data_IF_027544819424
#
_entry.id   IF_027544819424
#
_cell.length_a   1.000
_cell.length_b   1.000
_cell.length_c   1.000
_cell.angle_alpha   90.00
_cell.angle_beta   90.00
_cell.angle_gamma   90.00
#
_symmetry.space_group_name_H-M   'P 1'
#
loop_
_entity.id
_entity.type
_entity.pdbx_description
1 polymer ?
#
# COMPACT_ATOMS: atom_id res chain seq x y z
N UNK A 1 33.86 18.55 -33.87
CA UNK A 1 32.89 18.82 -33.00
C UNK A 1 32.89 16.86 -31.96
N UNK A 2 33.25 17.47 -31.06
CA UNK A 2 33.63 15.93 -30.46
C UNK A 2 32.24 15.81 -29.51
N UNK A 3 31.08 15.10 -29.69
CA UNK A 3 30.19 14.72 -28.61
C UNK A 3 30.57 13.91 -27.63
N UNK A 4 30.75 14.96 -26.45
CA UNK A 4 31.07 13.89 -25.00
C UNK A 4 29.46 13.32 -24.64
N UNK A 5 29.69 12.23 -24.76
CA UNK A 5 28.79 11.37 -23.90
C UNK A 5 29.04 11.07 -22.29
N UNK A 6 28.29 12.48 -22.31
CA UNK A 6 27.35 11.93 -20.26
C UNK A 6 27.54 10.67 -20.10
N UNK A 7 28.38 10.40 -19.15
CA UNK A 7 28.78 9.26 -18.29
C UNK A 7 26.95 8.73 -17.61
N UNK A 8 26.66 7.75 -17.86
CA UNK A 8 25.67 6.97 -17.69
C UNK A 8 25.58 6.62 -16.02
N UNK A 9 25.19 7.61 -15.40
CA UNK A 9 25.40 7.43 -13.54
C UNK A 9 24.40 5.72 -13.49
N UNK A 10 25.73 4.59 -12.70
CA UNK A 10 24.97 3.36 -12.77
C UNK A 10 24.09 4.24 -11.61
N UNK A 11 22.99 4.15 -11.32
CA UNK A 11 22.09 4.27 -10.09
C UNK A 11 22.61 3.56 -8.91
N UNK A 12 23.22 3.56 -8.27
CA UNK A 12 22.97 2.45 -6.71
C UNK A 12 21.80 2.91 -6.55
N UNK A 13 21.32 1.77 -5.86
CA UNK A 13 19.95 1.17 -5.21
C UNK A 13 20.57 2.12 -3.89
N UNK A 14 19.12 3.09 -3.41
CA UNK A 14 19.40 4.09 -2.36
C UNK A 14 19.57 3.65 -0.98
N UNK A 15 20.46 3.67 0.05
CA UNK A 15 20.46 3.30 1.38
C UNK A 15 19.02 2.90 2.06
N UNK A 16 18.46 1.89 2.29
CA UNK A 16 17.72 1.66 3.45
C UNK A 16 17.81 1.63 4.70
N UNK A 17 16.86 2.97 5.09
CA UNK A 17 17.24 3.32 6.92
C UNK A 17 15.88 2.38 7.65
N UNK A 18 15.59 2.22 8.70
CA UNK A 18 14.78 1.46 9.57
C UNK A 18 14.88 1.85 10.80
N UNK A 19 13.20 1.78 11.59
CA UNK A 19 13.13 2.57 12.66
C UNK A 19 11.70 2.22 13.07
N UNK A 20 12.24 2.70 14.21
CA UNK A 20 10.51 3.15 15.01
C UNK A 20 10.44 4.32 15.31
N UNK A 21 8.52 5.13 14.78
CA UNK A 21 8.38 6.27 15.40
C UNK A 21 8.08 6.29 16.73
N UNK A 22 7.20 7.35 17.20
CA UNK A 22 7.32 7.47 18.85
C UNK A 22 6.34 6.67 19.45
N UNK A 23 5.20 6.61 18.28
CA UNK A 23 4.14 5.50 19.10
C UNK A 23 4.81 3.99 18.61
N UNK A 24 5.81 3.51 18.41
CA UNK A 24 6.27 2.37 18.10
C UNK A 24 6.15 1.49 16.96
N UNK A 25 5.18 2.16 16.05
CA UNK A 25 5.25 1.97 14.63
C UNK A 25 6.30 1.87 14.10
N UNK A 26 6.63 0.55 12.92
CA UNK A 26 7.92 0.42 12.25
C UNK A 26 8.27 0.87 11.20
N UNK A 27 9.40 1.52 10.43
CA UNK A 27 9.44 2.20 8.89
C UNK A 27 10.57 1.71 8.91
N UNK A 28 10.70 1.64 7.26
CA UNK A 28 11.82 1.92 6.36
C UNK A 28 11.96 2.94 5.87
N UNK A 29 12.84 3.70 5.29
CA UNK A 29 13.15 4.85 4.57
C UNK A 29 14.08 4.66 3.55
N UNK A 30 13.81 5.59 2.69
CA UNK A 30 14.99 5.83 1.66
C UNK A 30 14.55 7.16 0.72
N UNK A 31 15.66 7.74 0.12
CA UNK A 31 15.76 9.15 -0.61
C UNK A 31 15.94 9.76 0.30
N UNK A 32 16.36 11.06 -0.11
CA UNK A 32 17.15 12.12 0.68
C UNK A 32 16.60 13.64 0.31
N UNK A 33 15.35 13.77 -0.50
CA UNK A 33 14.68 14.95 -0.60
C UNK A 33 14.22 15.77 0.88
N UNK A 34 13.71 16.58 0.68
CA UNK A 34 12.59 17.63 1.45
C UNK A 34 11.09 17.07 2.13
N UNK A 35 11.03 16.28 0.73
CA UNK A 35 9.28 16.05 0.73
C UNK A 35 9.36 14.62 1.31
N UNK A 36 8.02 14.51 1.78
CA UNK A 36 7.47 13.16 2.56
C UNK A 36 6.76 12.66 1.56
N UNK A 37 6.77 11.25 1.40
CA UNK A 37 5.64 10.26 0.86
C UNK A 37 5.57 9.46 2.01
N UNK A 38 4.69 8.99 2.75
CA UNK A 38 3.85 8.17 3.88
C UNK A 38 3.37 7.12 2.69
N UNK A 39 4.20 5.87 3.04
CA UNK A 39 3.55 4.32 2.03
C UNK A 39 2.95 3.26 3.07
N UNK A 40 1.36 2.99 2.91
CA UNK A 40 0.82 2.09 4.27
C UNK A 40 0.69 0.99 3.20
N UNK A 41 1.43 -0.40 3.36
CA UNK A 41 1.44 -1.36 2.75
C UNK A 41 0.43 -2.05 3.30
N UNK A 42 0.19 -3.49 2.10
CA UNK A 42 -1.34 -4.10 2.09
C UNK A 42 -1.18 -5.43 2.60
N UNK A 43 -2.05 -6.06 2.47
CA UNK A 43 -2.39 -7.50 3.88
C UNK A 43 -2.38 -7.52 4.77
N UNK A 44 -2.55 -8.39 5.82
CA UNK A 44 -2.80 -8.87 6.77
C UNK A 44 -1.41 -8.91 7.12
N UNK A 45 -0.52 -8.25 8.12
CA UNK A 45 1.10 -8.51 8.62
C UNK A 45 1.82 -7.81 7.54
N UNK A 46 3.04 -7.25 7.92
CA UNK A 46 3.60 -6.58 7.06
C UNK A 46 5.35 -6.33 7.78
N UNK A 47 6.02 -6.67 6.27
CA UNK A 47 7.21 -6.43 6.92
C UNK A 47 7.84 -5.26 6.06
N UNK A 48 9.16 -4.40 6.55
CA UNK A 48 10.09 -3.98 5.63
C UNK A 48 10.72 -4.33 4.54
N UNK A 49 10.25 -3.85 3.12
CA UNK A 49 10.86 -4.70 2.34
C UNK A 49 12.54 -4.41 1.97
N UNK A 50 12.93 -5.71 1.63
CA UNK A 50 14.23 -6.26 2.05
C UNK A 50 14.54 -6.79 0.55
N UNK A 51 16.20 -7.48 0.29
CA UNK A 51 16.21 -8.03 -0.82
C UNK A 51 15.42 -7.74 -2.11
N UNK A 52 15.43 -8.59 -3.08
CA UNK A 52 14.91 -8.37 -4.03
C UNK A 52 13.46 -7.50 -4.41
N UNK A 53 12.52 -7.54 -3.19
CA UNK A 53 11.19 -6.76 -3.37
C UNK A 53 11.97 -5.22 -3.13
N UNK A 54 12.69 -5.05 -2.00
CA UNK A 54 12.97 -3.48 -1.99
C UNK A 54 13.73 -3.20 -2.97
N UNK A 55 14.79 -3.83 -4.06
CA UNK A 55 14.45 -3.21 -5.54
C UNK A 55 14.18 -2.91 -6.21
N UNK A 56 12.55 -3.93 -5.78
CA UNK A 56 11.43 -3.51 -7.01
C UNK A 56 10.70 -2.55 -6.58
N UNK A 57 10.66 -2.10 -5.19
CA UNK A 57 9.99 -1.15 -4.19
C UNK A 57 10.88 0.93 -4.94
N UNK A 58 12.64 0.48 -4.64
CA UNK A 58 12.89 1.69 -5.04
C UNK A 58 12.91 1.93 -6.90
N UNK A 59 12.21 0.98 -7.48
CA UNK A 59 12.87 0.96 -9.00
C UNK A 59 11.15 1.88 -9.35
N UNK A 60 10.28 1.37 -8.55
CA UNK A 60 8.59 1.44 -8.75
C UNK A 60 8.71 3.37 -7.95
N UNK A 61 9.32 3.89 -6.95
CA UNK A 61 9.19 5.38 -6.62
C UNK A 61 10.15 5.83 -7.13
N UNK A 62 11.26 5.42 -7.95
CA UNK A 62 12.34 6.26 -8.23
C UNK A 62 11.74 7.67 -8.70
N UNK A 63 10.72 7.55 -9.50
CA UNK A 63 9.80 8.88 -10.08
C UNK A 63 9.97 10.51 -9.04
N UNK A 64 9.47 9.15 -7.86
CA UNK A 64 9.53 10.41 -6.65
C UNK A 64 10.75 10.59 -5.84
N UNK A 65 11.88 9.79 -5.73
CA UNK A 65 12.71 10.07 -5.28
C UNK A 65 13.50 11.06 -5.84
N UNK A 66 13.59 10.75 -7.30
CA UNK A 66 14.37 11.79 -8.02
C UNK A 66 13.90 12.86 -8.18
N UNK A 67 12.52 12.79 -7.68
CA UNK A 67 11.77 14.31 -7.45
C UNK A 67 12.16 14.94 -6.06
N UNK A 68 12.71 14.71 -5.20
CA UNK A 68 13.17 14.79 -4.13
C UNK A 68 12.32 14.60 -2.89
N UNK A 69 11.58 13.08 -3.17
CA UNK A 69 10.78 12.44 -1.98
C UNK A 69 11.69 11.21 -0.98
N UNK A 70 11.30 11.57 -0.38
CA UNK A 70 11.80 10.44 0.88
C UNK A 70 10.51 9.34 1.20
N UNK A 71 11.27 8.47 0.76
CA UNK A 71 9.22 7.26 0.57
C UNK A 71 9.71 6.37 2.13
N UNK A 72 8.69 6.68 2.79
CA UNK A 72 8.58 6.21 4.27
C UNK A 72 7.76 4.92 3.76
N UNK A 73 7.97 3.44 4.26
CA UNK A 73 7.12 2.55 4.26
C UNK A 73 7.05 2.16 5.62
N UNK A 74 5.63 2.98 5.84
CA UNK A 74 5.47 2.36 7.17
C UNK A 74 4.55 1.21 7.77
N UNK A 75 4.96 0.46 8.81
CA UNK A 75 4.13 -1.00 8.99
C UNK A 75 3.17 0.11 10.38
N UNK A 76 1.50 -0.96 10.10
CA UNK A 76 1.14 -0.88 10.99
C UNK A 76 1.58 -1.10 12.24
N UNK A 77 0.61 -0.68 13.20
CA UNK A 77 1.26 -0.96 14.83
C UNK A 77 1.06 -2.41 15.27
N UNK A 78 2.07 -3.21 15.96
CA UNK A 78 2.16 -3.79 16.69
C UNK A 78 1.75 -3.89 18.05
N UNK A 79 0.92 -5.46 18.26
CA UNK A 79 -0.21 -5.95 19.64
C UNK A 79 -1.37 -4.54 19.50
N UNK A 80 -1.95 -4.88 18.90
CA UNK A 80 -2.94 -4.35 18.81
C UNK A 80 -3.98 -5.14 19.41
N UNK A 81 -5.06 -3.94 20.17
CA UNK A 81 -6.28 -4.42 20.87
C UNK A 81 -6.86 -4.90 20.29
N UNK A 82 -7.76 -6.21 20.33
CA UNK A 82 -9.00 -6.84 20.02
C UNK A 82 -9.99 -5.87 19.81
N UNK A 83 -10.50 -6.05 18.88
CA UNK A 83 -11.24 -5.74 17.60
C UNK A 83 -10.79 -3.75 17.19
N UNK A 84 -9.50 -3.58 17.24
CA UNK A 84 -9.04 -2.70 16.71
C UNK A 84 -9.46 -2.37 14.78
N UNK A 85 -9.80 -1.06 14.79
CA UNK A 85 -10.29 -1.11 13.39
C UNK A 85 -9.28 -0.48 12.04
N UNK A 86 -9.87 -0.85 11.20
CA UNK A 86 -9.02 -0.17 9.97
C UNK A 86 -9.19 1.20 10.47
N UNK A 87 -10.28 2.44 10.95
CA UNK A 87 -10.27 3.81 11.18
C UNK A 87 -9.07 3.75 12.43
N UNK A 88 -9.51 3.02 13.09
CA UNK A 88 -8.45 3.30 14.63
C UNK A 88 -6.48 3.08 13.79
N UNK A 89 -6.55 2.42 13.05
CA UNK A 89 -5.22 2.03 12.41
C UNK A 89 -5.19 3.54 11.58
N UNK A 90 -5.59 3.75 10.53
CA UNK A 90 -5.83 5.30 10.34
C UNK A 90 -5.74 6.28 11.32
N UNK A 91 -5.95 6.14 12.18
CA UNK A 91 -5.54 7.44 13.85
C UNK A 91 -4.04 7.02 14.30
N UNK A 92 -3.93 5.80 14.19
CA UNK A 92 -2.42 5.71 14.45
C UNK A 92 -1.35 5.91 13.39
N UNK A 93 -1.83 6.13 12.13
CA UNK A 93 -1.34 7.13 11.14
C UNK A 93 -1.17 8.30 11.28
N UNK A 94 -2.09 9.02 11.39
CA UNK A 94 -2.39 10.38 11.85
C UNK A 94 -1.49 10.96 13.09
N UNK A 95 -1.48 9.85 13.95
CA UNK A 95 -0.74 10.33 14.85
C UNK A 95 1.10 10.33 14.87
N UNK A 96 1.64 8.96 13.84
CA UNK A 96 2.83 9.17 13.31
C UNK A 96 3.09 10.70 12.84
N UNK A 97 2.12 11.16 11.98
CA UNK A 97 1.88 12.42 10.96
C UNK A 97 2.10 13.40 12.00
N UNK A 98 1.90 13.17 13.01
CA UNK A 98 1.48 14.89 14.16
C UNK A 98 2.86 14.95 14.86
N UNK A 99 3.22 14.16 15.36
CA UNK A 99 4.45 13.51 16.09
C UNK A 99 5.81 13.28 15.70
N UNK A 100 5.89 13.05 14.34
CA UNK A 100 7.34 12.58 14.08
C UNK A 100 7.24 13.55 12.95
N UNK A 101 6.40 14.11 11.87
CA UNK A 101 6.64 14.46 10.78
C UNK A 101 6.29 16.18 10.86
N UNK A 102 6.38 16.72 12.14
CA UNK A 102 5.61 18.27 12.08
C UNK A 102 4.30 18.71 11.77
N UNK A 103 3.83 17.20 11.83
CA UNK A 103 1.97 17.61 11.90
C UNK A 103 1.61 17.36 10.44
N UNK A 104 2.46 17.19 9.07
CA UNK A 104 1.68 16.84 7.85
C UNK A 104 3.41 16.28 6.81
N UNK A 105 2.71 15.53 6.18
CA UNK A 105 3.40 14.89 4.88
C UNK A 105 2.87 15.53 3.87
N UNK A 106 4.01 15.60 2.89
CA UNK A 106 3.34 15.83 1.21
C UNK A 106 2.21 14.81 0.48
N UNK A 107 2.28 13.38 0.45
CA UNK A 107 1.58 12.66 -0.15
C UNK A 107 1.41 11.34 1.22
N UNK A 108 0.17 10.99 1.52
CA UNK A 108 -0.36 9.95 1.81
C UNK A 108 -0.34 8.95 0.86
N UNK A 109 0.10 7.26 1.11
CA UNK A 109 -0.03 6.55 -0.11
C UNK A 109 -0.57 5.35 0.30
N UNK A 110 -1.56 4.88 -0.17
CA UNK A 110 -1.82 3.15 0.63
C UNK A 110 -2.24 2.24 -0.51
N UNK A 111 -1.67 1.28 -0.37
CA UNK A 111 -2.05 -0.13 -0.92
C UNK A 111 -2.84 -1.22 -0.71
N UNK A 112 -4.21 -1.97 -1.37
CA UNK A 112 -4.51 -3.00 -1.01
C UNK A 112 -4.94 -2.37 0.60
N UNK A 113 -5.14 -2.86 1.33
CA UNK A 113 -5.25 -2.89 2.74
C UNK A 113 -5.03 -1.64 3.29
N UNK A 114 -3.22 -1.17 3.20
CA UNK A 114 -3.17 0.65 3.53
C UNK A 114 -3.62 1.12 2.45
N UNK A 115 -4.59 1.24 1.46
CA UNK A 115 -5.81 2.18 0.94
C UNK A 115 -7.23 1.87 1.68
N UNK A 116 -7.14 0.87 2.40
CA UNK A 116 -8.09 1.34 2.82
C UNK A 116 -7.85 1.92 4.21
N UNK A 117 -7.03 1.59 4.88
CA UNK A 117 -6.66 3.03 5.55
C UNK A 117 -6.36 4.15 5.36
N UNK A 118 -5.79 4.59 4.29
CA UNK A 118 -6.10 5.49 3.24
C UNK A 118 -7.32 6.18 3.15
N UNK A 119 -8.10 5.66 2.85
CA UNK A 119 -9.78 6.15 3.22
C UNK A 119 -9.64 6.99 4.12
N UNK A 120 -10.10 6.58 5.39
CA UNK A 120 -10.03 6.69 6.48
C UNK A 120 -9.26 7.82 7.41
N UNK A 121 -7.65 7.81 6.83
CA UNK A 121 -7.39 8.81 6.97
C UNK A 121 -7.37 10.14 6.48
N UNK A 122 -7.92 9.84 4.75
CA UNK A 122 -7.98 10.94 4.00
C UNK A 122 -9.72 11.37 4.64
N UNK A 123 -10.53 10.66 5.42
CA UNK A 123 -11.68 11.43 5.50
C UNK A 123 -11.43 12.21 7.18
N UNK A 124 -10.81 11.28 7.84
CA UNK A 124 -10.34 11.82 9.43
C UNK A 124 -9.80 12.65 9.69
N UNK A 125 -8.21 12.80 9.06
CA UNK A 125 -7.27 13.68 9.16
C UNK A 125 -6.97 14.04 7.90
N UNK A 126 -7.73 14.96 7.53
CA UNK A 126 -7.70 15.67 5.95
C UNK A 126 -6.39 16.62 5.97
N UNK A 127 -5.78 17.24 7.23
CA UNK A 127 -4.97 18.48 7.70
C UNK A 127 -3.47 17.86 6.75
N UNK A 128 -3.32 16.30 7.77
CA UNK A 128 -2.40 15.53 8.09
C UNK A 128 -1.46 15.55 6.54
N UNK A 129 -1.84 15.95 5.31
CA UNK A 129 -1.66 15.79 4.20
C UNK A 129 -1.61 16.67 3.14
N UNK A 130 -1.03 16.91 1.76
CA UNK A 130 -1.68 17.35 0.78
C UNK A 130 -2.80 16.56 -0.01
N UNK A 131 -1.91 15.48 -0.81
CA UNK A 131 -2.81 14.48 -1.33
C UNK A 131 -2.52 13.05 -0.91
N UNK A 132 -3.82 12.08 -1.23
CA UNK A 132 -4.03 10.69 -0.94
C UNK A 132 -3.85 10.15 -2.38
N UNK A 133 -3.25 9.19 -2.29
CA UNK A 133 -3.03 8.11 -3.50
C UNK A 133 -3.77 6.28 -2.82
N UNK A 134 -4.48 6.07 -3.43
CA UNK A 134 -5.03 4.58 -3.38
C UNK A 134 -4.80 3.72 -4.24
N UNK A 135 -3.96 3.28 -4.28
CA UNK A 135 -3.64 1.97 -5.00
C UNK A 135 -4.42 0.61 -4.83
N UNK A 136 -5.10 0.11 -6.04
CA UNK A 136 -5.51 -1.52 -5.60
C UNK A 136 -6.48 -1.36 -4.32
N UNK A 137 -7.55 -0.40 -4.37
CA UNK A 137 -8.75 -0.14 -2.65
C UNK A 137 -9.80 0.15 -2.99
N UNK A 138 -10.80 0.23 -2.83
CA UNK A 138 -11.83 0.92 -3.44
C UNK A 138 -12.38 0.39 -1.58
N UNK A 139 -14.15 1.16 -1.07
CA UNK A 139 -14.71 1.28 0.02
C UNK A 139 -15.15 -0.54 0.75
N UNK A 140 -15.13 -1.27 -0.01
CA UNK A 140 -14.96 -2.73 0.54
C UNK A 140 -14.16 -3.85 -0.08
N UNK A 141 -13.90 -4.62 0.77
CA UNK A 141 -13.15 -6.29 -0.29
C UNK A 141 -14.18 -6.69 -0.70
N UNK A 142 -13.76 -7.43 -1.84
CA UNK A 142 -14.59 -8.72 -2.23
C UNK A 142 -14.44 -9.55 -1.26
N UNK A 143 -15.68 -10.90 -1.18
CA UNK A 143 -16.00 -11.96 -0.57
C UNK A 143 -14.81 -12.88 -0.71
N UNK A 144 -14.33 -13.30 -2.06
CA UNK A 144 -13.11 -13.72 -2.33
C UNK A 144 -11.62 -13.53 -1.48
N UNK A 145 -11.84 -12.19 -1.62
CA UNK A 145 -10.40 -11.22 -0.92
C UNK A 145 -10.02 -11.90 0.70
N UNK A 146 -11.52 -11.69 1.07
CA UNK A 146 -11.84 -12.05 2.61
C UNK A 146 -11.57 -13.04 2.87
N UNK A 147 -11.52 -14.02 2.10
CA UNK A 147 -11.64 -15.08 2.73
C UNK A 147 -10.02 -16.09 2.64
N UNK A 148 -9.50 -15.18 1.78
CA UNK A 148 -7.76 -15.19 0.93
C UNK A 148 -6.96 -14.76 2.41
N UNK A 149 -7.44 -13.32 2.33
CA UNK A 149 -6.35 -12.84 3.77
C UNK A 149 -7.34 -13.61 4.72
N UNK A 150 -8.17 -14.25 5.13
CA UNK A 150 -8.54 -15.46 6.62
C UNK A 150 -7.22 -16.22 6.47
N UNK A 151 -7.05 -16.69 5.05
CA UNK A 151 -6.35 -17.88 5.20
C UNK A 151 -4.59 -17.60 5.17
N UNK A 152 -4.44 -15.90 4.56
CA UNK A 152 -2.93 -15.59 4.91
C UNK A 152 -2.67 -15.28 6.79
N UNK A 153 -4.22 -14.73 7.46
CA UNK A 153 -3.88 -14.22 8.47
C UNK A 153 -3.80 -15.72 9.51
N UNK A 154 -4.27 -16.13 9.31
CA UNK A 154 -4.58 -17.60 10.61
C UNK A 154 -3.53 -18.66 9.94
N UNK A 155 -2.59 -18.11 8.67
CA UNK A 155 -1.23 -19.15 8.55
C UNK A 155 0.03 -18.03 9.38
N UNK A 156 0.02 -16.85 9.08
CA UNK A 156 0.97 -16.14 9.54
C UNK A 156 0.43 -16.13 11.21
N UNK A 157 -0.63 -16.16 11.73
CA UNK A 157 -0.36 -16.59 13.46
C UNK A 157 0.18 -17.83 13.91
N UNK A 158 0.34 -18.72 12.66
CA UNK A 158 0.53 -19.81 13.36
C UNK A 158 2.48 -20.31 12.57
N UNK A 159 2.64 -18.85 12.65
CA UNK A 159 3.94 -19.33 11.63
C UNK A 159 4.16 -20.05 10.77
N UNK A 160 3.35 -20.54 10.12
CA UNK A 160 3.29 -21.52 9.00
C UNK A 160 3.42 -20.74 7.53
N UNK A 161 4.25 -20.38 6.90
CA UNK A 161 5.29 -20.31 6.04
C UNK A 161 4.92 -20.86 4.79
N UNK A 162 4.09 -22.33 4.81
CA UNK A 162 3.34 -22.66 3.69
C UNK A 162 1.75 -22.22 3.20
N UNK A 163 1.36 -22.32 4.61
CA UNK A 163 0.02 -21.53 4.44
C UNK A 163 0.17 -20.34 3.93
N UNK A 164 1.00 -19.18 4.54
CA UNK A 164 1.14 -18.01 3.81
C UNK A 164 1.62 -18.30 2.08
N UNK A 165 2.64 -19.07 2.07
CA UNK A 165 2.40 -19.26 0.34
C UNK A 165 1.74 -19.96 -0.62
N UNK A 166 0.31 -20.04 0.02
CA UNK A 166 -0.18 -20.91 -0.44
C UNK A 166 -1.76 -19.80 -0.70
N UNK A 167 -1.39 -19.12 0.16
CA UNK A 167 -2.53 -17.86 0.42
C UNK A 167 -1.81 -16.58 -1.00
N UNK A 168 -0.65 -16.29 -0.63
CA UNK A 168 -0.05 -15.00 -1.70
C UNK A 168 -0.28 -15.86 -3.05
N UNK A 169 -0.22 -17.43 -3.11
CA UNK A 169 -0.34 -17.50 -4.90
C UNK A 169 -1.47 -17.97 -4.98
N UNK A 170 -2.21 -17.58 -4.50
CA UNK A 170 -4.13 -17.28 -4.57
C UNK A 170 -4.08 -15.52 -5.39
N UNK A 171 -3.48 -15.10 -4.69
CA UNK A 171 -3.40 -13.65 -4.98
C UNK A 171 -2.65 -12.90 -6.79
N UNK A 172 -1.50 -14.43 -7.02
CA UNK A 172 -0.95 -14.49 -7.59
C UNK A 172 -1.32 -14.98 -9.09
N UNK A 173 -2.05 -16.56 -8.84
CA UNK A 173 -3.19 -16.88 -10.13
C UNK A 173 -4.34 -16.88 -9.18
N UNK A 174 -5.07 -15.76 -9.61
CA UNK A 174 -6.52 -15.86 -8.44
C UNK A 174 -7.57 -16.81 -9.62
N UNK A 175 -6.93 -17.26 -10.75
CA UNK A 175 -8.18 -18.02 -11.30
C UNK A 175 -8.41 -19.46 -10.28
N UNK A 176 -9.57 -19.87 -10.02
CA UNK A 176 -9.84 -21.25 -9.85
C UNK A 176 -9.84 -22.87 -10.63
N UNK A 177 -10.05 -22.72 -11.91
CA UNK A 177 -9.26 -23.01 -12.63
C UNK A 177 -7.85 -23.62 -12.92
N UNK A 178 -7.40 -22.55 -12.18
CA UNK A 178 -6.17 -23.13 -12.36
C UNK A 178 -5.02 -23.39 -11.06
N UNK A 179 -6.03 -23.60 -9.79
CA UNK A 179 -6.15 -24.21 -8.58
C UNK A 179 -5.33 -25.06 -8.24
N UNK A 180 -4.90 -26.34 -9.40
CA UNK A 180 -4.01 -27.82 -9.70
C UNK A 180 -2.73 -27.20 -10.11
N UNK A 181 -2.14 -26.37 -11.18
CA UNK A 181 -1.23 -25.67 -11.24
C UNK A 181 -0.52 -23.85 -10.70
N UNK A 182 -1.43 -23.98 -9.64
CA UNK A 182 -0.85 -22.67 -8.83
C UNK A 182 -0.29 -23.39 -7.73
N UNK A 183 -0.85 -24.52 -7.53
CA UNK A 183 0.19 -25.85 -6.24
C UNK A 183 1.80 -25.69 -6.29
N UNK A 184 1.70 -25.50 -7.57
CA UNK A 184 3.42 -25.69 -8.31
C UNK A 184 4.25 -24.47 -8.10
N UNK A 185 3.51 -23.08 -7.67
CA UNK A 185 4.15 -22.05 -7.25
C UNK A 185 4.85 -22.09 -5.55
N UNK A 186 3.61 -23.01 -4.86
CA UNK A 186 3.93 -22.18 -3.46
C UNK A 186 5.58 -23.11 -3.00
N UNK A 187 5.96 -24.08 -3.45
CA UNK A 187 7.56 -24.19 -3.05
C UNK A 187 8.29 -23.06 -3.15
N UNK A 188 8.02 -22.49 -4.07
CA UNK A 188 9.30 -21.38 -4.09
C UNK A 188 8.75 -19.96 -3.76
N UNK A 189 7.23 -20.07 -3.77
CA UNK A 189 7.43 -19.17 -2.91
C UNK A 189 7.03 -19.34 -1.38
N UNK A 190 7.42 -20.45 -0.83
CA UNK A 190 7.44 -20.61 0.58
C UNK A 190 9.07 -20.27 1.04
N UNK A 191 9.93 -21.20 -0.34
CA UNK A 191 11.09 -20.33 -0.16
C UNK A 191 11.84 -18.92 -0.14
N UNK A 192 10.51 -17.86 -0.87
CA UNK A 192 10.82 -16.63 -0.95
C UNK A 192 10.34 -15.86 0.58
N UNK A 193 9.24 -16.06 1.30
CA UNK A 193 8.54 -15.90 2.42
C UNK A 193 9.48 -16.04 3.65
N UNK A 194 10.18 -17.47 3.29
CA UNK A 194 11.45 -17.61 4.22
C UNK A 194 10.60 -19.11 5.29
N UNK A 195 11.75 -19.45 6.16
CA UNK A 195 11.50 -20.64 7.14
C UNK A 195 10.87 -20.31 8.51
N UNK A 196 11.48 -18.89 8.65
CA UNK A 196 11.00 -18.53 9.84
C UNK A 196 10.12 -17.09 9.79
N UNK A 197 8.89 -17.65 9.55
CA UNK A 197 7.99 -16.50 9.56
C UNK A 197 7.62 -16.81 10.98
N UNK A 198 7.75 -15.20 11.94
CA UNK A 198 7.18 -15.18 13.09
C UNK A 198 5.94 -15.38 13.30
N UNK A 199 5.26 -15.93 14.07
CA UNK A 199 3.72 -15.98 14.58
C UNK A 199 3.21 -14.51 15.16
N UNK A 200 2.80 -13.97 14.46
CA UNK A 200 1.50 -12.50 14.30
C UNK A 200 0.42 -12.50 14.42
N UNK A 201 -0.10 -12.45 15.71
CA UNK A 201 -1.53 -12.87 15.95
C UNK A 201 -1.96 -10.89 15.87
N UNK A 202 -1.58 -10.29 15.22
CA UNK A 202 -2.03 -9.32 15.27
C UNK A 202 -2.65 -9.38 13.19
N UNK A 203 -1.91 -10.09 12.87
CA UNK A 203 -2.80 -10.52 11.08
C UNK A 203 -4.08 -11.25 11.31
N UNK A 204 -4.44 -11.25 12.50
CA UNK A 204 -5.92 -12.00 12.66
C UNK A 204 -6.59 -10.85 13.19
N UNK A 205 -6.31 -9.74 13.82
CA UNK A 205 -7.42 -8.15 13.69
C UNK A 205 -7.26 -7.91 12.88
N UNK A 206 -5.82 -7.18 11.83
CA UNK A 206 -5.98 -6.86 11.02
C UNK A 206 -7.43 -7.68 9.87
N UNK A 207 -7.46 -8.91 9.76
CA UNK A 207 -8.36 -9.74 9.13
C UNK A 207 -9.42 -9.01 9.15
N UNK A 208 -9.61 -9.61 10.96
CA UNK A 208 -10.68 -9.33 11.12
C UNK A 208 -11.55 -7.91 10.96
N UNK A 209 -10.84 -6.91 11.08
CA UNK A 209 -11.25 -4.97 10.74
C UNK A 209 -11.32 -5.19 9.31
N UNK A 210 -10.69 -5.75 8.23
CA UNK A 210 -10.75 -6.11 6.90
C UNK A 210 -12.29 -6.58 6.61
N UNK A 211 -12.67 -7.92 7.20
CA UNK A 211 -13.81 -8.39 7.27
C UNK A 211 -14.98 -7.41 7.74
N UNK A 212 -14.84 -6.94 8.28
CA UNK A 212 -15.64 -5.56 8.65
C UNK A 212 -15.87 -4.07 8.15
N UNK A 213 -14.94 -4.03 7.05
CA UNK A 213 -14.69 -2.60 6.60
C UNK A 213 -15.27 -2.47 5.37
N UNK A 214 -16.09 -1.27 5.83
CA UNK A 214 -16.95 -0.01 4.79
C UNK A 214 -16.68 1.13 5.21
N UNK A 215 -15.82 1.87 4.40
CA UNK A 215 -15.84 3.09 3.81
C UNK A 215 -17.16 3.84 3.47
N UNK A 216 -17.96 3.50 2.94
CA UNK A 216 -18.91 3.92 1.89
C UNK A 216 -19.67 5.72 2.86
N UNK A 217 -19.55 5.31 4.21
CA UNK A 217 -20.50 6.08 5.04
C UNK A 217 -19.46 7.41 5.00
N UNK A 218 -18.14 7.46 5.20
CA UNK A 218 -17.10 8.63 5.13
C UNK A 218 -15.92 8.90 4.15
N UNK A 219 -16.61 8.05 2.75
CA UNK A 219 -16.34 8.92 1.72
C UNK A 219 -16.25 10.22 0.93
N UNK A 220 -17.75 10.71 1.13
CA UNK A 220 -18.09 12.30 1.16
C UNK A 220 -17.59 13.00 2.22
N UNK A 221 -17.15 12.96 3.15
CA UNK A 221 -16.30 13.47 3.86
C UNK A 221 -14.99 13.96 3.28
N UNK A 222 -14.17 13.21 2.19
CA UNK A 222 -12.76 13.56 1.92
C UNK A 222 -12.27 14.93 1.50
N UNK A 223 -12.47 15.68 1.65
CA UNK A 223 -11.70 17.25 0.99
C UNK A 223 -10.21 17.06 0.61
N UNK A 224 -9.76 16.18 0.52
CA UNK A 224 -8.38 16.20 -0.11
C UNK A 224 -8.52 15.70 -1.78
N UNK A 225 -7.89 16.18 -2.60
CA UNK A 225 -7.53 15.69 -3.48
C UNK A 225 -6.83 14.07 -3.37
N UNK A 226 -7.70 13.12 -4.17
CA UNK A 226 -7.53 11.72 -4.27
C UNK A 226 -7.15 10.99 -5.29
N UNK A 227 -6.12 10.46 -5.56
CA UNK A 227 -5.52 9.67 -6.72
C UNK A 227 -6.26 8.17 -6.33
N UNK A 228 -7.35 7.48 -7.37
CA UNK A 228 -7.46 6.08 -7.22
C UNK A 228 -6.79 5.15 -8.44
N UNK A 229 -5.24 4.74 -8.43
CA UNK A 229 -5.19 3.44 -9.32
C UNK A 229 -5.77 1.88 -9.32
N UNK A 230 -6.47 2.08 -10.18
CA UNK A 230 -7.06 0.34 -10.23
C UNK A 230 -6.82 -0.29 -11.31
N UNK A 231 -6.67 -1.97 -11.65
CA UNK A 231 -6.86 -2.68 -12.74
C UNK A 231 -8.01 -3.21 -12.92
N UNK A 232 -8.50 -3.42 -13.84
CA UNK A 232 -9.70 -4.08 -14.52
C UNK A 232 -9.85 -5.19 -14.95
N UNK A 233 -8.92 -5.92 -14.05
CA UNK A 233 -9.72 -7.16 -13.45
C UNK A 233 -8.97 -7.70 -12.36
N UNK A 234 -8.97 -6.70 -11.16
CA UNK A 234 -8.67 -7.15 -10.09
C UNK A 234 -9.91 -7.54 -9.21
N UNK A 235 -9.37 -8.68 -8.84
CA UNK A 235 -10.89 -9.76 -7.98
C UNK A 235 -10.82 -9.67 -6.36
N UNK A 236 -10.04 -8.74 -5.76
CA UNK A 236 -9.77 -8.38 -4.68
C UNK A 236 -11.15 -6.73 -4.49
N UNK A 237 -10.87 -5.81 -5.35
CA UNK A 237 -12.17 -4.64 -5.79
C UNK A 237 -12.41 -4.97 -6.46
N UNK A 238 -13.51 -5.24 -6.59
CA UNK A 238 -14.63 -5.50 -8.01
C UNK A 238 -14.86 -4.22 -8.60
N UNK A 239 -15.26 -4.10 -9.81
CA UNK A 239 -14.87 -2.87 -10.70
C UNK A 239 -15.90 -1.45 -10.53
N UNK A 240 -17.09 -2.48 -9.83
CA UNK A 240 -18.29 -1.29 -9.47
C UNK A 240 -18.23 -0.90 -8.35
N UNK A 241 -17.95 -1.55 -7.05
CA UNK A 241 -17.05 -1.39 -6.28
C UNK A 241 -15.96 0.15 -6.26
N UNK A 242 -14.95 -0.29 -7.43
CA UNK A 242 -14.31 1.07 -7.26
C UNK A 242 -14.71 2.15 -7.97
N UNK A 243 -15.62 1.79 -8.90
CA UNK A 243 -16.36 3.01 -10.03
C UNK A 243 -17.08 3.85 -8.94
N UNK A 244 -18.03 3.22 -7.81
CA UNK A 244 -18.60 3.78 -6.81
C UNK A 244 -17.65 4.70 -5.44
N UNK A 245 -16.71 3.95 -5.25
CA UNK A 245 -15.82 4.55 -4.60
C UNK A 245 -15.26 6.01 -5.13
N UNK A 246 -14.52 5.74 -6.36
CA UNK A 246 -14.29 7.22 -6.67
C UNK A 246 -15.45 7.90 -7.12
N UNK A 247 -16.53 7.66 -7.37
CA UNK A 247 -17.81 8.52 -7.69
C UNK A 247 -18.23 9.23 -6.08
N UNK A 248 -17.93 8.20 -5.28
CA UNK A 248 -18.37 9.11 -3.56
C UNK A 248 -17.41 9.87 -3.38
N UNK A 249 -16.52 10.03 -3.46
CA UNK A 249 -15.27 11.22 -3.29
C UNK A 249 -14.90 12.07 -4.21
N UNK A 250 -15.69 13.32 -3.77
CA UNK A 250 -15.65 14.69 -4.10
C UNK A 250 -14.62 14.93 -5.08
N UNK A 251 -13.62 14.56 -4.88
CA UNK A 251 -12.27 15.18 -5.43
C UNK A 251 -11.08 14.33 -5.69
N UNK A 252 -12.05 13.15 -6.48
CA UNK A 252 -11.26 12.02 -6.94
C UNK A 252 -10.71 11.74 -8.28
N UNK A 253 -10.19 11.39 -8.81
CA UNK A 253 -9.79 10.87 -10.17
C UNK A 253 -9.11 9.36 -10.23
N UNK A 254 -9.81 8.52 -11.08
CA UNK A 254 -9.45 7.23 -11.27
C UNK A 254 -8.62 7.24 -12.23
N UNK A 255 -7.63 6.31 -12.08
CA UNK A 255 -7.07 5.68 -13.56
C UNK A 255 -7.55 4.36 -13.61
N UNK A 256 -7.19 3.54 -14.75
CA UNK A 256 -7.53 2.27 -14.95
C UNK A 256 -6.30 2.06 -15.76
N UNK A 257 -5.80 0.85 -14.68
CA UNK A 257 -4.53 0.13 -15.77
C UNK A 257 -4.77 -1.55 -16.65
N UNK A 258 -5.49 -1.33 -17.28
CA UNK A 258 -6.17 -1.86 -18.67
C UNK A 258 -5.19 -3.58 -18.37
N UNK A 259 -5.97 -4.48 -18.19
CA UNK A 259 -5.31 -5.99 -18.29
C UNK A 259 -4.69 -6.28 -16.82
N UNK A 260 -4.61 -5.48 -16.33
CA UNK A 260 -3.98 -5.51 -14.20
C UNK A 260 -4.89 -6.20 -13.62
N UNK A 261 -4.95 -7.10 -13.01
CA UNK A 261 -5.31 -7.57 -11.62
C UNK A 261 -4.75 -7.44 -10.23
N UNK A 262 -4.97 -7.46 -9.51
CA UNK A 262 -4.54 -7.10 -8.20
C UNK A 262 -3.06 -6.34 -7.70
N UNK A 263 -2.51 -8.00 -7.56
CA UNK A 263 -0.67 -7.47 -7.60
C UNK A 263 -0.05 -6.66 -8.52
N UNK A 264 -0.59 -7.31 -10.04
CA UNK A 264 -0.34 -6.08 -11.22
C UNK A 264 -0.54 -4.92 -11.38
N UNK A 265 -1.42 -4.38 -10.40
CA UNK A 265 -1.61 -3.00 -10.31
C UNK A 265 -0.79 -2.60 -9.26
N UNK A 266 -0.74 -3.19 -8.52
CA UNK A 266 -0.15 -2.35 -7.16
C UNK A 266 1.83 -2.49 -7.10
N UNK A 267 2.03 -3.33 -7.84
CA UNK A 267 3.46 -3.82 -8.70
C UNK A 267 3.98 -2.66 -9.93
N UNK A 268 2.44 -1.89 -10.40
CA UNK A 268 3.19 -1.34 -12.38
C UNK A 268 4.00 -0.41 -11.63
N UNK A 269 4.76 -0.47 -12.56
CA UNK A 269 5.64 0.85 -12.83
C UNK A 269 5.10 1.95 -12.77
N UNK A 270 4.13 2.10 -13.45
CA UNK A 270 3.75 3.46 -13.61
C UNK A 270 2.94 4.39 -12.01
N UNK A 271 3.18 3.26 -10.99
CA UNK A 271 2.27 4.01 -10.04
C UNK A 271 2.91 4.89 -9.35
N UNK A 272 4.07 5.08 -9.26
CA UNK A 272 5.22 6.03 -8.53
C UNK A 272 5.60 6.89 -9.72
N UNK A 273 5.61 7.06 -10.85
CA UNK A 273 5.15 8.31 -12.20
C UNK A 273 3.32 8.60 -11.81
N UNK A 274 2.66 8.12 -11.89
CA UNK A 274 1.08 8.99 -11.57
C UNK A 274 0.74 9.21 -10.52
N UNK A 275 1.83 8.70 -9.14
CA UNK A 275 1.44 9.72 -8.26
C UNK A 275 2.16 10.65 -7.97
N UNK A 276 3.23 11.03 -8.27
CA UNK A 276 3.84 12.27 -8.81
C UNK A 276 3.62 13.13 -9.82
N UNK A 277 2.57 12.54 -10.32
CA UNK A 277 2.04 14.04 -11.60
C UNK A 277 0.84 14.47 -11.09
N UNK A 278 0.20 13.62 -10.32
CA UNK A 278 -1.05 13.92 -9.82
C UNK A 278 -0.69 14.87 -8.26
N UNK A 279 0.56 14.62 -7.65
CA UNK A 279 0.22 15.76 -6.54
C UNK A 279 1.11 16.72 -7.58
N UNK A 280 2.00 16.93 -8.26
CA UNK A 280 2.47 18.04 -8.45
C UNK A 280 1.31 19.08 -9.59
N UNK A 281 0.08 18.48 -9.78
CA UNK A 281 -0.96 19.48 -10.54
C UNK A 281 -1.71 19.78 -9.45
N UNK A 282 -2.18 18.75 -7.97
CA UNK A 282 -2.29 19.70 -7.11
C UNK A 282 -1.78 20.91 -6.20
N UNK A 283 -0.39 20.66 -6.01
CA UNK A 283 0.43 21.69 -5.78
C UNK A 283 0.50 22.75 -6.33
N UNK A 284 0.34 23.06 -7.89
CA UNK A 284 0.07 24.09 -8.98
C UNK A 284 -1.37 24.61 -8.78
N UNK A 285 -2.37 23.54 -8.51
CA UNK A 285 -3.74 24.40 -8.34
C UNK A 285 -3.88 25.10 -7.23
N UNK A 286 -3.18 24.87 -6.07
CA UNK A 286 -2.94 25.59 -4.93
C UNK A 286 -2.52 26.71 -4.53
N UNK A 287 -1.81 26.77 -5.57
CA UNK A 287 -0.37 27.45 -5.85
C UNK A 287 -1.50 28.88 -6.44
N UNK A 288 -2.10 28.90 -7.62
CA UNK A 288 -2.61 29.49 -8.58
C UNK A 288 -3.87 30.36 -7.68
#
# INVERSE_FOLDING_TARGET
MTTERRPTAHHRTPELRTGRFTNGMEYGVWGDGPKDLLWMPGGPGGTVPTGAMYRTMTRLFRPLTDDGYRIWWVLRRTDMPEGHTVADMADDYATVIREDFGGRVDIAAGVSYGGMVGQYLAARHPETFGTVALVAAAWKASEWAIDVDRQLAEATARGDARGVAEAMASYVVPDERLARPRRLLVPAMARMVGRDVAADDDALVEWRAEAAFDSRPVLGEITVPVLLLAGDRDRCFEREVIVETAALIPHSTLVWYRGRGHMRTATDPRVGRDILQFARANERASAA
#
